data_IF_984529848782
#
_entry.id   IF_984529848782
#
_cell.length_a   1.000
_cell.length_b   1.000
_cell.length_c   1.000
_cell.angle_alpha   90.00
_cell.angle_beta   90.00
_cell.angle_gamma   90.00
#
_symmetry.space_group_name_H-M   'P 1'
#
loop_
_entity.id
_entity.type
_entity.pdbx_description
1 polymer ?
#
# COMPACT_ATOMS: atom_id res chain seq x y z
N UNK A 1 20.60 -1.70 -5.96
CA UNK A 1 20.32 -0.40 -5.05
C UNK A 1 18.67 -0.75 -4.34
N UNK A 2 18.38 -0.39 -3.32
CA UNK A 2 17.05 -0.71 -2.47
C UNK A 2 16.61 1.04 -2.62
N UNK A 3 15.35 0.61 -3.16
CA UNK A 3 14.61 1.99 -3.33
C UNK A 3 12.98 1.63 -2.51
N UNK A 4 12.91 3.25 -2.61
CA UNK A 4 10.78 3.10 -2.52
C UNK A 4 10.48 3.84 -3.85
N UNK A 5 9.35 3.35 -4.36
CA UNK A 5 8.90 3.91 -5.55
C UNK A 5 7.55 4.11 -4.95
N UNK A 6 7.19 4.96 -5.65
CA UNK A 6 6.00 5.74 -5.99
C UNK A 6 5.16 4.73 -6.00
N UNK A 7 5.33 3.54 -7.17
CA UNK A 7 4.33 2.13 -7.35
C UNK A 7 4.27 1.58 -6.37
N UNK A 8 5.52 1.29 -5.36
CA UNK A 8 4.94 0.48 -4.31
C UNK A 8 4.27 1.02 -3.00
N UNK A 9 4.69 2.60 -2.66
CA UNK A 9 3.29 3.24 -2.12
C UNK A 9 2.20 3.49 -2.53
N UNK A 10 1.97 3.39 -4.15
CA UNK A 10 0.56 3.45 -4.14
C UNK A 10 -0.21 1.82 -3.70
N UNK A 11 0.59 0.63 -3.93
CA UNK A 11 0.33 -0.33 -3.85
C UNK A 11 -0.11 -0.48 -2.23
N UNK A 12 0.89 -0.15 -1.38
CA UNK A 12 0.95 -0.08 0.03
C UNK A 12 -0.84 0.68 0.34
N UNK A 13 -0.70 2.00 0.18
CA UNK A 13 -2.02 2.44 0.26
C UNK A 13 -3.41 1.61 -0.14
N UNK A 14 -3.77 1.00 -1.40
CA UNK A 14 -4.38 0.57 -1.70
C UNK A 14 -4.74 -0.77 -0.89
N UNK A 15 -3.57 -1.49 -0.62
CA UNK A 15 -3.79 -3.02 0.70
C UNK A 15 -4.16 -2.48 2.03
N UNK A 16 -4.05 -0.89 2.21
CA UNK A 16 -4.17 -0.53 3.51
C UNK A 16 -6.21 -0.16 3.58
N UNK A 17 -6.56 0.42 2.46
CA UNK A 17 -7.94 0.75 2.18
C UNK A 17 -8.67 -1.00 2.03
N UNK A 18 -8.05 -1.26 1.40
CA UNK A 18 -8.36 -3.18 1.23
C UNK A 18 -9.02 -4.02 2.51
N UNK A 19 -8.23 -3.61 3.41
CA UNK A 19 -8.81 -4.24 4.68
C UNK A 19 -9.77 -3.97 5.21
N UNK A 20 -10.44 -3.30 4.78
CA UNK A 20 -11.73 -3.02 5.07
C UNK A 20 -12.72 -3.61 4.06
N UNK A 21 -13.30 -4.42 4.23
CA UNK A 21 -14.40 -4.83 3.01
C UNK A 21 -15.31 -3.60 2.72
N UNK A 22 -15.56 -3.68 0.96
CA UNK A 22 -16.72 -2.65 0.57
C UNK A 22 -17.72 -2.47 1.50
N UNK A 23 -18.40 -3.33 1.87
CA UNK A 23 -19.92 -3.36 2.93
C UNK A 23 -19.72 -2.90 4.23
N UNK A 24 -18.22 -2.85 4.72
CA UNK A 24 -18.26 -2.08 5.87
C UNK A 24 -18.01 -0.62 6.22
N UNK A 25 -17.36 -0.49 4.64
CA UNK A 25 -17.05 1.00 4.64
C UNK A 25 -18.15 2.16 4.73
N UNK A 26 -18.15 3.01 5.67
CA UNK A 26 -19.05 4.21 6.19
C UNK A 26 -18.48 5.82 6.64
N UNK A 27 -18.89 6.24 6.31
CA UNK A 27 -18.42 7.51 6.61
C UNK A 27 -17.28 7.67 8.09
N UNK A 28 -17.85 7.36 9.01
CA UNK A 28 -16.96 7.22 9.91
C UNK A 28 -15.77 6.15 10.27
N UNK A 29 -16.01 4.89 9.13
CA UNK A 29 -14.72 3.84 8.85
C UNK A 29 -14.52 3.87 7.70
N UNK A 30 -13.42 4.76 7.29
CA UNK A 30 -12.74 4.88 6.08
C UNK A 30 -11.17 4.26 6.01
N UNK A 31 -10.58 4.11 6.79
CA UNK A 31 -9.29 3.48 7.21
C UNK A 31 -9.06 2.88 8.47
N UNK A 32 -8.51 1.32 8.00
CA UNK A 32 -8.32 0.75 9.12
C UNK A 32 -7.65 1.21 10.60
N UNK A 33 -8.23 0.74 11.85
CA UNK A 33 -7.14 0.99 12.99
C UNK A 33 -5.45 0.37 13.08
N UNK A 34 -4.44 1.55 13.17
CA UNK A 34 -3.47 1.78 13.47
C UNK A 34 -2.80 -0.23 14.06
N UNK A 35 -3.41 -0.53 14.41
CA UNK A 35 -3.38 -1.69 15.07
C UNK A 35 -4.27 -3.39 14.83
N UNK A 36 -4.38 -2.78 13.48
CA UNK A 36 -5.03 -3.76 13.11
C UNK A 36 -4.35 -4.80 12.14
N UNK A 37 -4.08 -5.99 13.01
CA UNK A 37 -2.99 -7.05 12.41
C UNK A 37 -2.86 -7.42 10.75
N UNK A 38 -3.89 -7.69 10.68
CA UNK A 38 -4.02 -7.86 8.71
C UNK A 38 -3.48 -6.96 7.67
N UNK A 39 -3.38 -5.25 8.43
CA UNK A 39 -2.12 -4.35 7.77
C UNK A 39 -1.32 -5.01 7.16
N UNK A 40 -0.30 -4.69 8.14
CA UNK A 40 1.03 -5.69 7.90
C UNK A 40 1.30 -6.48 7.12
N UNK A 41 0.66 -7.98 7.00
CA UNK A 41 0.75 -9.08 6.16
C UNK A 41 -0.02 -8.11 4.09
N UNK A 42 -0.81 -7.67 4.70
CA UNK A 42 -1.30 -6.89 3.19
C UNK A 42 -0.31 -6.13 2.42
N UNK A 43 -0.14 -4.93 3.04
CA UNK A 43 0.91 -4.09 2.76
C UNK A 43 2.07 -5.23 2.20
N UNK A 44 2.93 -5.78 2.93
CA UNK A 44 4.34 -6.23 2.78
C UNK A 44 3.86 -7.37 1.57
N UNK A 45 2.35 -8.26 1.22
CA UNK A 45 2.29 -8.67 -0.17
C UNK A 45 2.39 -7.67 -1.00
N UNK A 46 1.45 -6.94 -1.12
CA UNK A 46 1.11 -6.19 -2.35
C UNK A 46 2.53 -5.07 -2.39
N UNK A 47 3.21 -5.04 -1.35
CA UNK A 47 4.40 -4.01 -2.26
C UNK A 47 5.63 -5.10 -2.97
N UNK A 48 5.45 -6.46 -2.49
CA UNK A 48 6.82 -7.23 -2.66
C UNK A 48 5.84 -7.52 -3.79
N UNK A 49 4.81 -8.03 -4.70
CA UNK A 49 4.11 -7.98 -5.75
C UNK A 49 4.71 -7.03 -6.94
N UNK A 50 4.23 -5.50 -6.42
CA UNK A 50 5.19 -4.66 -7.38
C UNK A 50 6.31 -4.74 -7.57
N UNK A 51 7.04 -4.92 -6.46
CA UNK A 51 8.46 -4.77 -6.52
C UNK A 51 9.37 -5.64 -7.26
N UNK A 52 8.73 -6.72 -7.22
CA UNK A 52 8.78 -8.37 -8.37
C UNK A 52 8.37 -7.88 -9.83
N UNK A 53 7.63 -7.42 -9.97
CA UNK A 53 7.00 -6.59 -11.09
C UNK A 53 8.55 -6.45 -12.08
N UNK A 54 9.02 -6.82 -13.04
CA UNK A 54 10.10 -6.13 -14.15
C UNK A 54 9.39 -4.67 -14.97
N UNK A 55 7.98 -4.71 -14.93
CA UNK A 55 7.03 -3.54 -15.61
C UNK A 55 7.33 -1.92 -14.67
N UNK A 56 7.29 -2.51 -13.79
CA UNK A 56 6.84 -1.72 -12.78
C UNK A 56 7.55 -0.48 -12.82
N UNK A 57 7.52 0.71 -13.23
CA UNK A 57 8.18 2.45 -13.09
C UNK A 57 8.83 1.76 -11.71
N UNK A 58 10.28 2.68 -11.68
CA UNK A 58 10.96 2.49 -10.70
C UNK A 58 11.49 4.06 -10.21
N UNK A 59 10.22 4.89 -10.34
CA UNK A 59 10.29 6.38 -10.18
C UNK A 59 10.67 6.60 -8.35
N UNK A 60 11.76 7.05 -8.03
CA UNK A 60 12.16 6.71 -6.52
C UNK A 60 11.16 8.36 -6.11
N UNK A 61 10.96 8.33 -4.93
CA UNK A 61 9.98 9.13 -3.46
C UNK A 61 10.58 10.52 -4.06
N UNK A 62 11.80 10.99 -4.99
CA UNK A 62 11.99 11.96 -4.66
C UNK A 62 11.09 12.96 -5.18
N UNK A 63 11.00 13.37 -3.36
CA UNK A 63 10.30 14.79 -3.55
C UNK A 63 11.09 16.23 -3.50
N UNK A 64 11.14 16.72 -5.41
CA UNK A 64 11.35 18.08 -5.09
C UNK A 64 10.08 18.75 -4.09
N UNK A 65 10.69 19.96 -3.04
CA UNK A 65 9.63 20.40 -2.74
C UNK A 65 10.32 22.13 -2.88
#
# INVERSE_FOLDING_TARGET
>A
MKRVTREMLTAAAKAIAGVIPPDEVRPDYIIPSAFNEKVGPAVADAVVQVASDPSASRTPIYFEF
#
